data_IF_773595811148
#
_entry.id   IF_773595811148
#
_cell.length_a   1.000
_cell.length_b   1.000
_cell.length_c   1.000
_cell.angle_alpha   90.00
_cell.angle_beta   90.00
_cell.angle_gamma   90.00
#
_symmetry.space_group_name_H-M   'P 1'
#
loop_
_entity.id
_entity.type
_entity.pdbx_description
1 polymer ?
#
# COMPACT_ATOMS: atom_id res chain seq x y z
N UNK A 1 -5.35 -7.65 21.63
CA UNK A 1 -3.79 -7.91 21.38
C UNK A 1 -3.35 -7.00 20.54
N UNK A 2 -3.02 -5.72 20.64
CA UNK A 2 -2.37 -5.15 19.68
C UNK A 2 -1.17 -5.76 19.40
N UNK A 3 -1.70 -6.63 17.99
CA UNK A 3 -0.49 -6.95 16.89
C UNK A 3 -0.03 -6.60 15.61
N UNK A 4 0.87 -5.09 16.13
CA UNK A 4 1.60 -4.47 15.33
C UNK A 4 2.43 -4.62 14.88
N UNK A 5 3.53 -5.99 15.12
CA UNK A 5 4.62 -6.30 14.94
C UNK A 5 4.96 -7.48 14.05
N UNK A 6 4.55 -7.91 12.46
CA UNK A 6 5.03 -8.51 11.85
C UNK A 6 5.06 -8.19 10.34
N UNK A 7 5.05 -7.20 10.16
CA UNK A 7 4.94 -6.42 8.47
C UNK A 7 6.18 -7.05 8.06
N UNK A 8 6.93 -7.17 8.78
CA UNK A 8 8.80 -7.30 8.11
C UNK A 8 8.51 -9.07 7.73
N UNK A 9 8.30 -9.76 8.30
CA UNK A 9 7.73 -10.94 8.07
C UNK A 9 7.15 -11.08 6.78
N UNK A 10 5.90 -10.36 6.19
CA UNK A 10 5.38 -10.35 4.80
C UNK A 10 5.85 -9.78 4.18
N UNK A 11 6.56 -8.43 4.46
CA UNK A 11 7.88 -7.79 3.29
C UNK A 11 8.85 -9.13 2.11
N UNK A 12 8.41 -8.63 1.53
CA UNK A 12 9.60 -9.47 0.20
C UNK A 12 10.86 -9.33 0.88
N UNK A 13 11.40 -10.63 1.25
CA UNK A 13 13.16 -9.97 1.67
C UNK A 13 13.99 -9.88 0.58
N UNK A 14 13.59 -9.66 -0.53
CA UNK A 14 14.40 -8.79 -1.52
C UNK A 14 14.26 -7.22 -2.03
N UNK A 15 13.63 -6.87 -0.68
CA UNK A 15 13.65 -5.25 -0.92
C UNK A 15 15.01 -4.93 0.65
N UNK A 16 15.26 -6.06 1.27
CA UNK A 16 16.63 -5.81 2.22
C UNK A 16 16.12 -4.84 2.92
N UNK A 17 15.16 -4.63 3.80
CA UNK A 17 14.67 -3.72 4.59
C UNK A 17 14.48 -2.14 4.04
N UNK A 18 14.82 -1.95 2.44
CA UNK A 18 14.48 -0.95 1.48
C UNK A 18 12.99 -0.34 1.21
N UNK A 19 12.01 -0.07 2.07
CA UNK A 19 10.55 -0.02 2.14
C UNK A 19 10.22 0.91 3.18
N UNK A 20 9.09 1.73 3.01
CA UNK A 20 8.59 3.03 4.09
C UNK A 20 7.70 1.94 5.06
N UNK A 21 8.00 1.66 6.30
CA UNK A 21 7.05 1.15 7.10
C UNK A 21 5.59 1.54 6.86
N UNK A 22 5.51 3.05 7.29
CA UNK A 22 3.95 3.34 6.79
C UNK A 22 3.01 3.28 5.42
N UNK A 23 4.34 3.01 4.40
CA UNK A 23 3.77 2.81 2.97
C UNK A 23 2.85 1.14 3.12
N UNK A 24 4.10 0.44 3.50
CA UNK A 24 3.87 -1.20 3.71
C UNK A 24 2.53 -1.30 4.57
N UNK A 25 2.26 -0.66 5.87
CA UNK A 25 1.22 -1.08 6.70
C UNK A 25 -0.13 -0.49 5.75
N UNK A 26 -0.07 0.36 5.12
CA UNK A 26 -1.05 0.78 4.06
C UNK A 26 -1.48 -0.15 3.03
N UNK A 27 -0.41 -0.77 2.30
CA UNK A 27 -0.55 -1.59 1.24
C UNK A 27 -1.34 -2.93 2.00
N UNK A 28 -0.93 -3.49 2.98
CA UNK A 28 -1.24 -4.44 3.74
C UNK A 28 -2.73 -4.19 3.90
N UNK A 29 -3.17 -3.39 4.23
CA UNK A 29 -4.50 -3.07 4.59
C UNK A 29 -5.29 -3.38 3.79
N UNK A 30 -5.06 -2.73 2.68
CA UNK A 30 -5.88 -2.53 1.12
C UNK A 30 -5.82 -3.54 0.82
N UNK A 31 -4.85 -4.48 0.93
CA UNK A 31 -4.96 -6.08 -0.02
C UNK A 31 -5.66 -6.31 1.06
N UNK A 32 -5.81 -6.63 2.37
CA UNK A 32 -6.63 -7.17 3.03
C UNK A 32 -8.33 -6.64 2.79
N UNK A 33 -8.56 -5.17 2.12
CA UNK A 33 -10.09 -4.82 2.08
C UNK A 33 -10.50 -5.76 0.87
N UNK A 34 -8.75 -5.87 -0.14
CA UNK A 34 -9.50 -6.45 -1.68
C UNK A 34 -9.93 -8.00 -1.50
N UNK A 35 -9.14 -8.67 -0.92
CA UNK A 35 -9.47 -10.04 -0.67
C UNK A 35 -10.30 -10.84 0.00
N UNK A 36 -11.45 -9.46 0.27
CA UNK A 36 -12.54 -9.98 1.15
C UNK A 36 -13.52 -10.58 0.31
N UNK A 37 -13.92 -12.40 1.45
CA UNK A 37 -15.19 -13.03 0.85
C UNK A 37 -16.09 -12.77 0.53
N UNK A 38 -16.59 -12.04 1.01
CA UNK A 38 -17.46 -10.80 0.27
C UNK A 38 -17.58 -9.49 -0.68
N UNK A 39 -17.97 -9.72 -2.15
CA UNK A 39 -17.25 -8.92 -2.62
C UNK A 39 -18.07 -7.45 -2.91
N UNK A 40 -19.26 -7.29 -2.22
CA UNK A 40 -19.73 -6.22 -1.84
C UNK A 40 -19.01 -5.36 -0.78
N UNK A 41 -18.26 -5.90 0.13
CA UNK A 41 -17.07 -5.74 0.99
C UNK A 41 -15.73 -4.97 0.62
N UNK A 42 -15.68 -5.36 -1.05
CA UNK A 42 -14.48 -4.67 -1.40
C UNK A 42 -14.60 -3.63 -1.95
N UNK A 43 -13.42 -2.60 -1.69
CA UNK A 43 -13.37 -1.12 -2.11
C UNK A 43 -13.27 -0.69 -3.72
N UNK A 44 -14.01 -0.28 -4.33
CA UNK A 44 -13.96 0.23 -5.82
C UNK A 44 -12.60 0.61 -5.85
N UNK A 45 -11.95 0.36 -7.05
CA UNK A 45 -10.71 0.79 -7.27
C UNK A 45 -10.17 2.36 -7.95
N UNK A 46 -11.27 3.07 -7.58
CA UNK A 46 -10.96 4.33 -7.21
C UNK A 46 -10.77 4.76 -6.46
N UNK A 47 -10.96 3.93 -5.08
CA UNK A 47 -11.04 4.11 -3.37
C UNK A 47 -9.77 3.69 -3.22
N UNK A 48 -9.30 2.27 -3.80
CA UNK A 48 -7.91 1.93 -3.96
C UNK A 48 -6.39 2.64 -4.06
N UNK A 49 -6.82 3.00 -5.61
CA UNK A 49 -6.19 4.36 -5.89
C UNK A 49 -5.80 5.20 -4.87
N UNK A 50 -6.59 5.72 -4.41
CA UNK A 50 -6.95 7.08 -3.09
C UNK A 50 -5.95 6.73 -2.47
N UNK A 51 -6.22 5.26 -2.01
CA UNK A 51 -5.45 5.23 -0.67
C UNK A 51 -3.95 5.18 -1.03
N UNK A 52 -3.79 4.55 -1.70
CA UNK A 52 -1.80 4.05 -2.89
C UNK A 52 -1.48 5.77 -2.97
N UNK A 53 -2.35 6.50 -3.38
CA UNK A 53 -1.67 7.82 -3.64
C UNK A 53 -1.26 8.75 -2.33
N UNK A 54 -2.06 8.21 -1.62
CA UNK A 54 -2.22 9.35 -0.14
C UNK A 54 -0.87 9.26 0.50
N UNK A 55 -0.06 8.14 0.35
CA UNK A 55 0.74 8.12 1.12
C UNK A 55 2.26 8.62 -0.07
N UNK A 56 2.29 8.27 -1.22
CA UNK A 56 3.15 8.81 -2.26
C UNK A 56 3.87 9.79 -2.00
N UNK A 57 3.09 11.00 -0.85
CA UNK A 57 3.33 12.48 -0.55
C UNK A 57 4.66 12.58 -0.47
N UNK A 58 6.21 11.90 -0.51
CA UNK A 58 7.19 11.73 -0.42
C UNK A 58 7.75 11.72 -1.84
N UNK A 59 7.26 12.59 -2.65
CA UNK A 59 8.21 12.85 -4.03
C UNK A 59 8.46 14.25 -4.01
N UNK A 60 9.83 15.06 -3.72
CA UNK A 60 10.04 16.05 -4.34
C UNK A 60 10.74 15.54 -5.78
N UNK A 61 9.93 16.68 -6.29
CA UNK A 61 9.85 16.52 -7.41
C UNK A 61 8.86 14.94 -8.49
N UNK A 62 7.83 15.43 -8.81
CA UNK A 62 7.09 15.13 -9.87
C UNK A 62 7.76 15.45 -11.18
N UNK A 63 8.89 14.29 -11.52
CA UNK A 63 9.24 14.32 -12.79
C UNK A 63 8.34 13.68 -13.57
N UNK A 64 7.50 14.44 -14.99
CA UNK A 64 6.30 14.58 -15.37
C UNK A 64 6.84 13.63 -16.37
N UNK A 65 6.54 12.46 -16.40
CA UNK A 65 6.58 11.41 -17.26
C UNK A 65 5.88 12.46 -18.64
N UNK A 66 6.88 12.63 -19.63
CA UNK A 66 6.85 12.81 -20.75
C UNK A 66 5.64 12.33 -21.54
N UNK A 67 3.80 12.67 -21.90
CA UNK A 67 3.21 11.36 -22.84
C UNK A 67 3.66 11.36 -24.44
N UNK A 68 3.71 10.53 -24.67
CA UNK A 68 4.10 10.11 -25.89
C UNK A 68 2.67 10.66 -26.72
#
# INVERSE_FOLDING_TARGET
MEGRRGIDKLIDERLNGDYDEEQADLVLRVALLCVRTDKDERPAMSTVVGFLLATSRRTTSLRRVPRR
#
